data_IF_789807414418
#
_entry.id   IF_789807414418
#
_cell.length_a   1.000
_cell.length_b   1.000
_cell.length_c   1.000
_cell.angle_alpha   90.00
_cell.angle_beta   90.00
_cell.angle_gamma   90.00
#
_symmetry.space_group_name_H-M   'P 1'
#
loop_
_entity.id
_entity.type
_entity.pdbx_description
1 polymer ?
#
# COMPACT_ATOMS: atom_id res chain seq x y z
N UNK A 1 21.02 -10.28 12.90
CA UNK A 1 20.66 -10.08 11.85
C UNK A 1 19.73 -8.98 12.14
N UNK A 2 19.86 -7.60 11.58
CA UNK A 2 18.71 -6.76 11.77
C UNK A 2 17.58 -6.81 10.67
N UNK A 3 16.53 -6.52 10.83
CA UNK A 3 15.06 -6.03 10.06
C UNK A 3 14.69 -5.02 10.78
N UNK A 4 14.40 -3.82 10.46
CA UNK A 4 13.83 -2.35 10.62
C UNK A 4 13.08 -2.17 9.76
N UNK A 5 11.62 -2.55 10.34
CA UNK A 5 9.78 -1.87 9.89
C UNK A 5 9.98 -0.57 10.36
N UNK A 6 9.58 0.24 8.91
CA UNK A 6 9.21 1.94 9.25
C UNK A 6 8.16 1.86 9.72
N UNK A 7 7.60 1.94 10.92
CA UNK A 7 6.54 2.66 11.68
C UNK A 7 5.30 3.53 10.62
N UNK A 8 5.86 4.24 9.56
CA UNK A 8 5.24 5.33 8.64
C UNK A 8 5.09 4.66 7.49
N UNK A 9 4.03 4.77 6.69
CA UNK A 9 3.17 4.76 6.07
C UNK A 9 2.97 6.06 4.87
N UNK A 10 3.21 6.10 3.81
CA UNK A 10 3.10 7.60 3.18
C UNK A 10 1.75 6.86 2.26
N UNK A 11 0.83 7.88 1.67
CA UNK A 11 -0.50 7.48 0.51
C UNK A 11 -0.22 8.42 -0.39
N UNK A 12 -1.07 8.49 -1.23
CA UNK A 12 -1.18 8.94 -2.00
C UNK A 12 -2.67 8.41 -3.23
N UNK A 13 -3.67 9.28 -2.89
CA UNK A 13 -4.63 9.05 -3.22
C UNK A 13 -5.55 10.49 -3.42
N UNK A 14 -6.95 11.03 -3.74
CA UNK A 14 -7.58 9.34 -4.72
C UNK A 14 -6.97 9.68 -6.22
N UNK A 15 -6.87 8.41 -6.84
CA UNK A 15 -6.71 8.34 -8.71
C UNK A 15 -8.02 7.91 -8.89
N UNK A 16 -8.66 8.38 -10.24
CA UNK A 16 -9.43 8.05 -10.95
C UNK A 16 -9.60 6.64 -11.21
N UNK A 17 -10.46 6.29 -10.94
CA UNK A 17 -11.02 4.32 -11.42
C UNK A 17 -10.95 3.47 -10.25
N UNK A 18 -11.28 2.22 -10.31
CA UNK A 18 -11.49 1.32 -9.45
C UNK A 18 -10.49 0.14 -9.80
N UNK A 19 -11.35 -0.75 -9.47
CA UNK A 19 -10.94 -2.40 -9.96
C UNK A 19 -11.02 -2.71 -11.51
N UNK A 20 -9.18 -3.19 -11.66
CA UNK A 20 -9.34 -3.12 -12.87
C UNK A 20 -8.63 -1.71 -14.06
N UNK A 21 -8.80 -0.62 -13.52
CA UNK A 21 -8.52 0.30 -14.16
C UNK A 21 -7.02 0.39 -14.47
N UNK A 22 -6.42 1.02 -15.47
CA UNK A 22 -5.25 1.58 -15.58
C UNK A 22 -4.46 2.58 -14.79
N UNK A 23 -3.33 2.12 -14.27
CA UNK A 23 -2.97 3.63 -12.75
C UNK A 23 -1.40 3.94 -13.00
N UNK A 24 -0.64 5.46 -12.97
CA UNK A 24 0.18 5.26 -13.65
C UNK A 24 1.41 4.94 -12.84
N UNK A 25 1.12 4.47 -11.86
CA UNK A 25 2.32 4.78 -10.51
C UNK A 25 3.00 3.00 -10.75
N UNK A 26 1.85 2.34 -11.50
CA UNK A 26 2.13 0.83 -11.23
C UNK A 26 3.93 0.39 -11.39
N UNK A 27 4.61 -0.26 -10.41
CA UNK A 27 5.88 -0.65 -10.93
C UNK A 27 6.93 0.30 -10.53
N UNK A 28 6.33 1.75 -10.07
CA UNK A 28 7.34 2.84 -10.41
C UNK A 28 8.32 3.28 -8.99
N UNK A 29 9.36 3.65 -8.90
CA UNK A 29 9.91 4.07 -7.87
C UNK A 29 9.27 4.95 -6.87
N UNK A 30 9.08 4.64 -6.01
CA UNK A 30 8.51 5.67 -5.14
C UNK A 30 9.25 7.44 -5.01
N UNK A 31 8.66 8.09 -5.82
CA UNK A 31 9.27 9.72 -5.38
C UNK A 31 8.46 10.54 -4.42
N UNK A 32 9.17 10.77 -3.34
CA UNK A 32 7.41 11.60 -2.54
C UNK A 32 7.83 12.76 -2.48
N UNK A 33 8.02 13.79 -3.66
CA UNK A 33 8.45 14.74 -4.03
C UNK A 33 7.33 15.04 -5.48
N UNK A 34 7.08 13.90 -5.87
CA UNK A 34 6.13 13.81 -6.90
C UNK A 34 4.28 14.22 -6.65
N UNK A 35 4.17 14.87 -7.91
CA UNK A 35 2.44 15.15 -7.51
C UNK A 35 2.12 14.43 -8.72
N UNK A 36 0.46 14.24 -8.97
CA UNK A 36 -0.06 13.46 -9.69
C UNK A 36 -1.32 14.35 -10.32
N UNK A 37 -2.07 14.21 -11.47
CA UNK A 37 -3.26 14.69 -11.17
C UNK A 37 -4.58 13.43 -10.78
N UNK A 38 -5.38 13.49 -9.39
CA UNK A 38 -5.96 12.77 -8.91
C UNK A 38 -7.64 13.06 -9.49
N UNK A 39 -8.25 12.21 -8.58
CA UNK A 39 -9.81 12.21 -8.93
C UNK A 39 -10.49 13.64 -9.06
N UNK A 40 -11.45 14.03 -10.00
CA UNK A 40 -12.00 15.45 -9.94
C UNK A 40 -11.25 16.30 -9.85
N UNK A 41 -9.80 15.91 -10.71
CA UNK A 41 -9.01 17.36 -10.96
C UNK A 41 -7.79 17.74 -10.22
N UNK A 42 -8.14 16.81 -9.00
CA UNK A 42 -7.51 17.54 -7.21
C UNK A 42 -5.78 16.65 -7.93
N UNK A 43 -4.83 17.57 -7.47
CA UNK A 43 -3.75 17.08 -7.75
C UNK A 43 -3.24 16.27 -6.05
N UNK A 44 -2.69 15.54 -6.82
CA UNK A 44 -2.45 14.24 -5.37
C UNK A 44 -1.10 14.39 -4.99
N UNK A 45 -0.99 14.27 -3.93
CA UNK A 45 0.40 13.97 -3.28
C UNK A 45 1.02 12.95 -2.37
N UNK A 46 2.26 12.73 -2.13
CA UNK A 46 2.51 11.63 -0.99
C UNK A 46 2.38 12.91 0.42
N UNK A 47 1.54 11.87 1.15
CA UNK A 47 1.00 12.21 2.63
C UNK A 47 1.51 11.44 3.75
N UNK A 48 1.79 11.70 5.00
CA UNK A 48 2.05 10.87 5.90
C UNK A 48 0.62 10.24 6.41
N UNK A 49 0.50 9.18 6.94
CA UNK A 49 -0.75 8.37 7.45
C UNK A 49 -0.23 8.49 9.17
N UNK A 50 -1.12 9.41 9.68
CA UNK A 50 -1.13 9.79 11.13
C UNK A 50 -0.97 8.70 11.72
N UNK A 51 -0.33 8.22 13.10
CA UNK A 51 -0.27 7.02 13.74
C UNK A 51 -1.68 6.99 14.79
N UNK A 52 -2.52 7.55 15.02
CA UNK A 52 -3.56 7.68 15.59
C UNK A 52 -4.76 6.93 14.81
N UNK A 53 -4.33 6.65 13.38
CA UNK A 53 -5.22 6.41 12.44
C UNK A 53 -5.26 4.34 12.40
N UNK A 54 -4.39 3.75 13.20
CA UNK A 54 -3.57 2.68 13.26
C UNK A 54 -4.21 2.37 14.58
N UNK A 55 -5.32 1.46 14.00
CA UNK A 55 -6.38 0.62 15.21
C UNK A 55 -5.44 -0.31 15.94
N UNK A 56 -6.02 -0.70 17.43
CA UNK A 56 -5.04 -1.46 18.27
C UNK A 56 -5.14 -3.19 17.40
N UNK A 57 -6.10 -3.21 16.50
CA UNK A 57 -5.94 -5.04 16.30
C UNK A 57 -5.19 -4.68 14.21
N UNK A 58 -4.40 -3.53 14.06
CA UNK A 58 -3.52 -3.40 13.18
C UNK A 58 -3.97 -3.09 11.79
N UNK A 59 -5.88 -2.78 12.11
CA UNK A 59 -6.40 -2.01 10.89
C UNK A 59 -5.97 -0.43 10.70
N UNK A 60 -5.38 0.10 9.70
CA UNK A 60 -5.13 1.16 9.17
C UNK A 60 -6.70 1.97 8.08
N UNK A 61 -7.07 2.90 8.80
CA UNK A 61 -8.59 3.64 8.33
C UNK A 61 -7.54 4.79 7.96
N UNK A 62 -8.03 4.58 6.01
CA UNK A 62 -7.07 6.07 5.14
C UNK A 62 -8.58 7.11 4.72
N UNK A 63 -9.50 6.79 5.40
CA UNK A 63 -10.92 7.46 5.01
C UNK A 63 -10.85 8.91 5.00
N UNK A 64 -10.10 9.82 6.54
CA UNK A 64 -9.24 10.47 7.17
C UNK A 64 -8.68 12.02 6.03
N UNK A 65 -7.64 10.88 5.66
CA UNK A 65 -6.86 11.23 4.62
C UNK A 65 -6.86 11.59 3.46
N UNK A 66 -7.65 10.34 2.18
CA UNK A 66 -8.15 9.93 1.22
C UNK A 66 -9.01 10.47 0.77
N UNK A 67 -10.10 9.97 1.99
CA UNK A 67 -12.00 9.99 1.59
C UNK A 67 -12.20 8.71 0.87
N UNK A 68 -13.48 9.04 0.93
CA UNK A 68 -14.02 7.38 -0.14
C UNK A 68 -14.81 7.77 -0.66
N UNK A 69 -14.41 7.85 -2.16
CA UNK A 69 -15.63 8.24 -3.47
C UNK A 69 -15.41 7.72 -4.65
N UNK A 70 -16.30 6.57 -4.42
CA UNK A 70 -16.46 5.63 -5.62
C UNK A 70 -15.40 4.64 -5.51
N UNK A 71 -15.53 4.46 -6.65
CA UNK A 71 -14.41 3.28 -7.64
C UNK A 71 -13.07 4.70 -7.73
N UNK A 72 -12.13 4.20 -7.14
CA UNK A 72 -11.03 5.18 -6.90
C UNK A 72 -9.54 4.05 -6.57
N UNK A 73 -8.58 4.84 -6.94
CA UNK A 73 -7.51 4.25 -6.51
C UNK A 73 -6.23 4.57 -5.62
N UNK A 74 -5.79 3.87 -4.51
CA UNK A 74 -5.12 4.81 -3.76
C UNK A 74 -3.69 3.73 -3.54
N UNK A 75 -2.06 4.23 -3.62
CA UNK A 75 -1.21 4.18 -3.45
C UNK A 75 -0.67 4.34 -2.36
N UNK A 76 0.01 3.10 -1.70
CA UNK A 76 0.81 3.61 -0.46
C UNK A 76 1.97 2.65 -0.25
N UNK A 77 3.09 3.37 0.52
CA UNK A 77 4.33 3.30 0.18
C UNK A 77 4.91 3.21 1.89
N UNK A 78 6.00 2.44 1.78
CA UNK A 78 7.02 1.87 3.42
C UNK A 78 7.91 1.41 2.96
N UNK A 79 9.09 1.86 3.90
CA UNK A 79 9.94 1.12 3.66
C UNK A 79 10.62 -0.26 4.70
N UNK A 80 11.49 -1.38 4.69
CA UNK A 80 12.26 -1.99 5.52
C UNK A 80 13.70 -2.22 5.34
N UNK A 81 14.54 -1.97 6.08
CA UNK A 81 16.07 -1.81 5.92
C UNK A 81 16.33 -3.30 6.86
N UNK A 82 17.24 -4.13 6.22
CA UNK A 82 17.87 -5.25 6.16
C UNK A 82 19.49 -4.56 6.04
N UNK A 83 20.01 -6.08 6.88
CA UNK A 83 21.73 -6.12 6.93
C UNK A 83 22.34 -7.36 5.98
N UNK A 84 21.16 -7.62 5.19
CA UNK A 84 21.61 -8.79 4.67
C UNK A 84 20.52 -8.87 3.84
N UNK A 85 21.12 -9.94 2.22
CA UNK A 85 19.94 -10.39 1.55
C UNK A 85 19.45 -11.66 2.42
N UNK A 86 17.72 -11.68 2.58
CA UNK A 86 16.88 -12.39 3.03
C UNK A 86 15.20 -12.63 2.28
N UNK A 87 14.85 -13.68 2.54
CA UNK A 87 13.04 -13.65 2.57
C UNK A 87 12.76 -12.89 3.65
N UNK A 88 11.37 -12.73 3.37
CA UNK A 88 10.49 -12.12 3.90
C UNK A 88 9.16 -12.41 3.71
N UNK A 89 8.67 -12.76 4.72
CA UNK A 89 6.91 -12.65 4.41
C UNK A 89 6.06 -11.92 5.46
N UNK A 90 5.16 -11.58 4.71
CA UNK A 90 4.03 -10.41 4.99
C UNK A 90 2.63 -11.16 5.16
N UNK A 91 1.54 -10.64 5.69
CA UNK A 91 0.46 -11.14 5.67
C UNK A 91 -0.22 -9.46 5.59
N UNK A 92 -1.28 -9.40 5.06
CA UNK A 92 -2.18 -8.18 4.20
C UNK A 92 -3.45 -8.46 4.19
N UNK A 93 -4.37 -7.65 4.18
CA UNK A 93 -5.49 -7.62 3.92
C UNK A 93 -6.51 -6.55 3.32
N UNK A 94 -6.86 -6.25 2.22
CA UNK A 94 -7.06 -5.20 1.61
C UNK A 94 -8.43 -5.28 0.83
N UNK A 95 -9.53 -4.17 0.98
CA UNK A 95 -10.78 -3.89 0.49
C UNK A 95 -10.45 -4.24 -1.56
N UNK A 96 -11.28 -5.40 -1.88
CA UNK A 96 -11.37 -4.92 -3.38
C UNK A 96 -10.15 -5.37 -4.09
N UNK A 97 -9.34 -4.92 -4.41
CA UNK A 97 -7.86 -5.22 -5.66
C UNK A 97 -6.81 -4.44 -4.46
N UNK A 98 -5.68 -5.51 -4.84
CA UNK A 98 -4.48 -4.79 -4.41
C UNK A 98 -2.89 -5.54 -5.35
N UNK A 99 -2.34 -5.00 -5.05
CA UNK A 99 -0.72 -5.19 -6.12
C UNK A 99 -0.23 -4.34 -4.97
N UNK A 100 0.89 -5.46 -4.98
CA UNK A 100 2.35 -5.50 -4.08
C UNK A 100 3.88 -5.55 -4.94
N UNK A 101 4.61 -4.31 -4.99
CA UNK A 101 5.28 -4.34 -5.25
C UNK A 101 6.69 -4.00 -4.31
N UNK A 102 7.55 -5.17 -4.89
CA UNK A 102 8.92 -4.84 -4.09
C UNK A 102 10.11 -3.84 -4.57
N UNK A 103 10.97 -3.36 -4.37
CA UNK A 103 11.91 -2.44 -5.65
C UNK A 103 11.61 -2.65 -6.66
N UNK A 104 10.19 -2.45 -7.21
CA UNK A 104 10.13 -2.45 -8.22
C UNK A 104 9.65 -3.86 -8.91
N UNK A 105 9.42 -5.38 -8.00
CA UNK A 105 9.20 -6.06 -8.32
C UNK A 105 7.76 -6.94 -8.12
N UNK A 106 7.31 -7.29 -8.81
CA UNK A 106 5.54 -7.48 -8.41
C UNK A 106 6.12 -8.88 -7.36
N UNK A 107 5.25 -8.63 -6.17
CA UNK A 107 5.08 -10.28 -4.95
C UNK A 107 3.77 -10.76 -5.42
N UNK A 108 2.77 -9.48 -5.29
CA UNK A 108 1.41 -10.28 -5.30
C UNK A 108 0.24 -9.64 -5.64
N UNK A 109 -0.80 -10.30 -6.22
CA UNK A 109 -1.78 -9.44 -6.80
C UNK A 109 -2.83 -9.80 -6.59
N UNK A 110 -4.09 -9.57 -5.72
CA UNK A 110 -5.62 -9.68 -5.79
C UNK A 110 -5.94 -9.09 -6.70
N UNK A 111 -6.88 -9.65 -7.52
CA UNK A 111 -8.57 -8.98 -8.43
C UNK A 111 -9.67 -9.74 -7.98
N UNK A 112 -10.57 -8.22 -7.39
CA UNK A 112 -12.17 -8.62 -6.82
C UNK A 112 -12.45 -7.55 -6.17
N UNK A 113 -13.86 -8.63 -5.52
CA UNK A 113 -14.64 -7.47 -4.80
C UNK A 113 -14.83 -7.93 -3.28
N UNK A 114 -14.25 -7.59 -2.26
CA UNK A 114 -14.16 -8.04 -1.31
C UNK A 114 -13.95 -6.76 0.20
N UNK A 115 -14.02 -6.95 1.33
CA UNK A 115 -13.81 -6.56 2.72
C UNK A 115 -12.35 -6.59 2.97
N UNK A 116 -11.26 -5.72 3.96
CA UNK A 116 -10.70 -5.70 3.91
C UNK A 116 -10.27 -6.69 5.45
N UNK A 117 -9.84 -7.33 5.69
CA UNK A 117 -9.70 -8.83 6.48
C UNK A 117 -8.36 -9.11 7.10
N UNK A 118 -8.13 -8.93 8.26
CA UNK A 118 -6.91 -9.40 8.70
C UNK A 118 -5.91 -10.60 8.66
N UNK A 119 -5.11 -10.73 7.82
CA UNK A 119 -3.81 -11.52 7.44
C UNK A 119 -4.70 -12.44 6.46
N UNK A 120 -5.66 -11.98 5.82
CA UNK A 120 -6.01 -12.85 4.46
C UNK A 120 -5.35 -13.32 3.07
N UNK A 121 -4.23 -12.19 3.24
CA UNK A 121 -3.53 -12.63 2.34
C UNK A 121 -2.21 -12.76 2.85
N UNK A 122 -1.23 -14.16 2.45
CA UNK A 122 0.29 -14.41 2.50
C UNK A 122 1.29 -14.26 1.49
N UNK A 123 2.23 -13.81 1.64
CA UNK A 123 3.30 -13.83 0.37
C UNK A 123 4.39 -13.46 1.10
N UNK A 124 5.34 -13.59 -0.19
CA UNK A 124 7.11 -13.71 0.60
C UNK A 124 7.85 -12.84 -0.56
N UNK A 125 8.84 -12.15 -0.26
CA UNK A 125 9.79 -11.81 -1.24
C UNK A 125 11.10 -11.65 -0.73
N UNK A 126 12.19 -11.13 -1.13
CA UNK A 126 13.38 -10.77 -0.84
C UNK A 126 14.02 -9.93 -0.57
N UNK A 127 14.69 -9.45 0.50
CA UNK A 127 15.04 -8.26 0.65
C UNK A 127 16.52 -8.43 0.14
N UNK A 128 17.03 -6.87 -0.21
CA UNK A 128 18.37 -6.95 -0.05
C UNK A 128 19.17 -6.05 0.94
N UNK A 129 20.57 -5.93 1.11
CA UNK A 129 20.99 -5.33 2.26
C UNK A 129 20.61 -3.53 2.18
N UNK A 130 20.68 -2.97 2.69
CA UNK A 130 19.95 -1.72 2.53
C UNK A 130 18.92 -1.55 3.08
N UNK A 131 17.98 -0.41 2.21
CA UNK A 131 16.62 0.25 2.27
C UNK A 131 15.92 -0.39 1.05
N UNK A 132 14.93 -1.05 1.67
CA UNK A 132 14.07 -1.85 0.25
C UNK A 132 12.56 -1.32 -0.02
N UNK A 133 11.85 -0.82 -0.77
CA UNK A 133 10.94 -0.26 -0.79
C UNK A 133 9.25 -1.13 -1.53
N UNK A 134 8.71 -1.02 -0.31
CA UNK A 134 7.25 -1.56 -0.81
C UNK A 134 6.48 -0.32 -1.23
N UNK A 135 5.83 -0.74 -2.63
CA UNK A 135 4.81 0.10 -2.76
C UNK A 135 3.66 -0.74 -3.54
N UNK A 136 2.00 -0.07 -2.98
CA UNK A 136 1.34 -1.30 -3.18
C UNK A 136 -0.03 -0.42 -3.44
N UNK A 137 -0.59 -0.80 -4.83
CA UNK A 137 -1.71 -0.15 -5.14
C UNK A 137 -3.04 -0.81 -4.69
N UNK A 138 -3.95 0.37 -3.97
CA UNK A 138 -5.07 -0.57 -3.75
C UNK A 138 -6.51 0.11 -4.25
N UNK A 139 -6.68 -0.37 -5.36
CA UNK A 139 -8.08 -0.82 -6.45
C UNK A 139 -9.18 -1.02 -5.88
N UNK A 140 -10.47 0.34 -4.77
CA UNK A 140 -11.66 0.19 -4.38
C UNK A 140 -12.90 0.32 -5.08
N UNK A 141 -13.67 -0.48 -5.58
CA UNK A 141 -15.37 0.17 -6.07
C UNK A 141 -16.03 0.48 -5.00
N UNK A 142 -16.47 -0.64 -3.71
CA UNK A 142 -17.24 -0.29 -3.02
C UNK A 142 -16.78 -0.55 -1.14
N UNK A 143 -15.47 -1.06 -1.83
CA UNK A 143 -15.35 -1.68 -0.12
C UNK A 143 -14.38 -0.36 0.38
N UNK A 144 -14.34 0.16 1.85
CA UNK A 144 -13.61 1.01 2.23
C UNK A 144 -12.50 1.21 2.13
N UNK A 145 -11.80 2.65 2.38
CA UNK A 145 -10.38 2.78 2.59
C UNK A 145 -9.59 2.44 3.52
N UNK A 146 -9.83 1.11 3.82
CA UNK A 146 -9.37 0.05 4.97
C UNK A 146 -7.92 -0.82 4.37
N UNK A 147 -7.00 -1.19 5.36
CA UNK A 147 -6.48 -2.38 5.18
C UNK A 147 -5.68 -2.52 6.50
N UNK A 148 -5.42 -4.02 6.26
CA UNK A 148 -4.21 -4.45 7.37
C UNK A 148 -2.79 -5.07 6.63
N UNK A 149 -1.75 -4.83 7.19
CA UNK A 149 -0.41 -5.18 6.90
C UNK A 149 0.84 -5.57 7.59
N UNK A 150 1.45 -6.62 8.01
CA UNK A 150 2.08 -6.73 9.13
C UNK A 150 3.56 -7.75 7.87
N UNK A 151 4.83 -7.31 8.32
CA UNK A 151 5.67 -8.29 8.47
C UNK A 151 5.75 -9.17 9.30
N UNK A 152 5.62 -10.70 9.04
CA UNK A 152 5.98 -11.90 9.87
C UNK A 152 7.41 -12.25 9.86
N UNK A 153 7.77 -12.31 11.29
CA UNK A 153 9.06 -11.99 11.93
C UNK A 153 9.65 -13.94 12.12
#
# INVERSE_FOLDING_TARGET
MTLVVSPLWKVMGLFDGGVGSHQPLDGQPVRLDATHPGKHGKIVSWQEVPGHLIEANGRINLESVTGADGSSTTYLATTLSSDQTREVRFAAGFGDAMTVWLNGHLLHEVIGHRNAERDEDLFAGILVPGVNHILIRNSRDLAPPQFYFRVIR
#
